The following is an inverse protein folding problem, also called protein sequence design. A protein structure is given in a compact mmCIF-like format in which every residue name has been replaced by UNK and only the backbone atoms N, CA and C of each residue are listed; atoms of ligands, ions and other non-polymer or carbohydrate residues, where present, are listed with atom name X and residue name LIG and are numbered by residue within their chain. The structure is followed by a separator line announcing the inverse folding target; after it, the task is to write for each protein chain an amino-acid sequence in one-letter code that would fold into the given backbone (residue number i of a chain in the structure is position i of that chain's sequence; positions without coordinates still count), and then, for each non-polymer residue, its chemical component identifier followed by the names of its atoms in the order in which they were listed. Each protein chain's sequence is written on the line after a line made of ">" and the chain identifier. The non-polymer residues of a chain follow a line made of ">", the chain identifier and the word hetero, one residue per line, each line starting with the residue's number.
data_IF_552270765795
#
_entry.id   IF_552270765795
#
_cell.length_a   1.000
_cell.length_b   1.000
_cell.length_c   1.000
_cell.angle_alpha   90.00
_cell.angle_beta   90.00
_cell.angle_gamma   90.00
#
_symmetry.space_group_name_H-M   'P 1'
#
loop_
_entity.id
_entity.type
_entity.pdbx_description
1 polymer ?
#
# COMPACT_ATOMS: atom_id res chain seq x y z
N UNK A 1 -5.50 -2.43 -18.21
CA UNK A 1 -5.56 -3.43 -16.57
C UNK A 1 -6.05 -4.69 -17.04
N UNK A 2 -5.48 -5.87 -16.66
CA UNK A 2 -6.21 -7.26 -16.33
C UNK A 2 -7.82 -7.42 -16.27
N UNK A 3 -8.26 -7.69 -16.29
CA UNK A 3 -9.50 -8.23 -15.36
C UNK A 3 -9.18 -8.33 -14.16
N UNK A 4 -10.30 -7.71 -13.13
CA UNK A 4 -10.27 -7.66 -11.50
C UNK A 4 -9.90 -9.30 -11.10
N UNK A 5 -10.61 -10.30 -11.62
CA UNK A 5 -10.08 -11.95 -11.09
C UNK A 5 -8.56 -12.11 -11.75
N UNK A 6 -8.51 -11.77 -12.78
CA UNK A 6 -7.18 -12.55 -13.22
C UNK A 6 -6.25 -11.64 -12.53
N UNK A 7 -6.19 -10.31 -12.18
CA UNK A 7 -5.18 -9.56 -11.30
C UNK A 7 -5.19 -9.72 -10.17
N UNK A 8 -5.89 -10.10 -9.52
CA UNK A 8 -6.26 -11.31 -8.15
C UNK A 8 -5.60 -12.62 -8.44
N UNK A 9 -5.76 -13.18 -9.38
CA UNK A 9 -5.06 -14.62 -9.28
C UNK A 9 -3.11 -14.53 -9.54
N UNK A 10 -2.80 -13.24 -10.72
CA UNK A 10 -1.43 -12.78 -10.56
C UNK A 10 -0.80 -12.41 -8.92
N UNK A 11 -1.49 -11.54 -8.50
CA UNK A 11 -1.08 -10.80 -7.21
C UNK A 11 -1.31 -12.32 -5.75
N UNK A 12 -1.88 -13.26 -6.06
CA UNK A 12 -1.80 -14.15 -5.35
C UNK A 12 -0.41 -14.90 -5.71
N UNK A 13 -0.20 -15.67 -6.82
CA UNK A 13 0.45 -16.35 -7.29
C UNK A 13 2.08 -15.71 -7.12
N UNK A 14 2.42 -14.48 -6.71
CA UNK A 14 3.27 -13.34 -6.53
C UNK A 14 3.73 -13.58 -5.30
N UNK A 15 2.85 -13.26 -4.05
CA UNK A 15 2.32 -13.89 -3.11
C UNK A 15 3.31 -15.59 -2.66
N UNK A 16 2.49 -16.06 -2.81
CA UNK A 16 2.76 -17.63 -3.16
C UNK A 16 4.42 -17.84 -3.11
N UNK A 17 4.58 -17.24 -4.76
CA UNK A 17 6.10 -17.32 -4.47
C UNK A 17 7.17 -16.68 -4.01
N UNK A 18 6.53 -15.38 -3.10
CA UNK A 18 7.20 -14.82 -2.21
C UNK A 18 7.62 -15.73 -1.18
N UNK A 19 6.48 -16.13 -0.60
CA UNK A 19 5.77 -16.86 0.48
C UNK A 19 7.14 -18.54 0.64
N UNK A 20 7.15 -18.98 -0.81
CA UNK A 20 7.76 -20.17 -1.01
C UNK A 20 9.52 -20.01 -1.35
N UNK A 21 9.69 -18.91 -1.78
CA UNK A 21 11.35 -18.39 -1.93
C UNK A 21 11.97 -17.72 -1.16
N UNK A 22 10.97 -16.85 0.18
CA UNK A 22 11.66 -16.06 0.87
C UNK A 22 13.19 -15.41 0.15
N UNK A 23 13.89 -16.10 0.79
CA UNK A 23 15.33 -15.53 1.03
C UNK A 23 16.24 -15.88 -0.31
N UNK A 24 15.66 -16.15 -1.45
CA UNK A 24 16.18 -17.16 -2.92
C UNK A 24 15.60 -16.24 -3.69
N UNK A 25 14.58 -15.36 -3.65
CA UNK A 25 13.92 -14.41 -4.65
C UNK A 25 13.46 -13.32 -4.11
N UNK A 26 14.21 -12.64 -4.87
CA UNK A 26 13.19 -10.69 -4.83
C UNK A 26 12.39 -10.29 -6.00
N UNK A 27 11.33 -9.98 -5.62
CA UNK A 27 10.18 -9.29 -6.17
C UNK A 27 10.35 -7.85 -6.78
N UNK A 28 10.47 -7.21 -8.10
CA UNK A 28 10.43 -6.31 -8.20
C UNK A 28 9.00 -5.75 -8.80
N UNK A 29 7.92 -5.21 -8.38
CA UNK A 29 6.76 -5.08 -9.35
C UNK A 29 6.83 -3.54 -9.21
N UNK A 30 6.25 -3.12 -10.39
CA UNK A 30 6.32 -1.55 -11.06
C UNK A 30 4.55 -1.97 -11.31
N UNK A 31 4.29 -0.65 -10.40
CA UNK A 31 2.42 -0.38 -10.15
C UNK A 31 2.71 1.04 -10.10
N UNK A 32 1.66 1.31 -10.36
CA UNK A 32 0.80 2.92 -10.10
C UNK A 32 -0.89 2.25 -9.21
N UNK A 33 -0.76 1.31 -8.72
CA UNK A 33 -1.97 1.26 -8.15
C UNK A 33 -1.20 1.16 -6.57
N UNK A 34 -1.48 1.59 -5.71
CA UNK A 34 -1.60 1.93 -4.24
C UNK A 34 -1.90 0.85 -3.30
N UNK A 35 -2.61 0.00 -3.82
CA UNK A 35 -3.69 -1.17 -3.07
C UNK A 35 -1.92 -1.99 -2.92
N UNK A 36 -1.37 -2.28 -4.47
CA UNK A 36 -0.64 -3.44 -4.40
C UNK A 36 1.02 -3.08 -3.95
N UNK A 37 1.03 -1.17 -3.97
CA UNK A 37 2.25 -1.05 -3.27
C UNK A 37 2.23 -1.40 -1.64
N UNK A 38 1.12 -0.67 -1.82
CA UNK A 38 1.01 -1.31 -0.07
C UNK A 38 1.48 -2.72 0.64
N UNK A 39 1.64 -3.73 -0.04
CA UNK A 39 1.92 -5.25 0.00
C UNK A 39 2.99 -5.48 0.14
N UNK A 40 3.79 -4.43 -0.55
CA UNK A 40 5.28 -4.46 -0.36
C UNK A 40 5.93 -4.15 0.76
N UNK A 41 7.33 -5.14 0.75
CA UNK A 41 8.24 -4.48 2.05
C UNK A 41 9.15 -3.38 1.66
N UNK A 42 8.63 -3.07 0.70
CA UNK A 42 9.93 -1.33 0.81
C UNK A 42 9.00 -1.02 -0.78
N UNK A 43 8.75 0.52 -1.02
CA UNK A 43 8.15 1.24 -1.87
C UNK A 43 9.23 2.43 -2.21
N UNK A 44 9.64 1.89 -3.87
CA UNK A 44 10.48 3.06 -4.04
C UNK A 44 8.97 4.03 -5.44
N UNK A 45 9.56 5.49 -4.81
CA UNK A 45 8.55 6.37 -5.89
C UNK A 45 9.94 6.84 -6.92
N UNK A 46 9.67 7.12 -8.34
CA UNK A 46 10.52 7.78 -8.84
C UNK A 46 9.74 8.92 -9.58
N UNK A 47 10.10 10.33 -9.57
CA UNK A 47 9.44 11.50 -10.00
C UNK A 47 10.97 12.09 -11.12
N UNK A 48 10.24 12.34 -12.51
CA UNK A 48 11.38 13.05 -13.42
C UNK A 48 12.97 12.38 -13.16
N UNK A 49 12.67 11.12 -13.21
CA UNK A 49 13.72 10.55 -13.25
C UNK A 49 14.85 10.56 -12.28
N UNK A 50 13.77 10.72 -11.03
CA UNK A 50 14.99 10.58 -9.70
C UNK A 50 14.24 10.14 -8.36
N UNK A 51 14.41 9.43 -7.25
CA UNK A 51 13.90 8.78 -6.49
C UNK A 51 13.73 9.93 -5.67
N UNK A 52 12.63 9.75 -5.21
CA UNK A 52 11.47 10.98 -4.52
C UNK A 52 11.56 10.04 -2.93
N UNK A 53 11.04 8.95 -3.42
CA UNK A 53 10.72 8.57 -1.54
C UNK A 53 11.71 7.07 -2.11
N UNK A 54 11.74 6.49 -1.08
CA UNK A 54 12.51 5.07 -0.75
C UNK A 54 11.99 5.07 0.94
N UNK A 55 10.84 4.07 0.75
CA UNK A 55 10.95 3.41 2.37
C UNK A 55 9.77 2.35 2.59
N UNK A 56 9.57 1.94 3.40
CA UNK A 56 8.06 0.73 3.87
C UNK A 56 7.17 1.80 3.99
N UNK A 57 6.02 0.77 3.09
CA UNK A 57 4.92 1.19 2.57
C UNK A 57 3.72 2.42 4.01
N UNK A 58 3.92 1.89 5.37
CA UNK A 58 3.66 2.32 6.63
C UNK A 58 4.38 3.77 6.56
N UNK A 59 5.75 4.49 6.84
CA UNK A 59 6.03 5.44 6.33
C UNK A 59 5.75 6.31 5.65
N UNK A 60 5.66 5.64 4.30
CA UNK A 60 5.68 6.89 2.84
C UNK A 60 4.14 6.65 2.93
N UNK A 61 3.16 6.28 3.37
CA UNK A 61 2.01 6.62 3.05
C UNK A 61 1.54 8.03 4.09
N UNK A 62 1.99 8.41 4.86
CA UNK A 62 2.01 9.38 6.47
C UNK A 62 1.94 10.88 5.22
N UNK A 63 2.94 10.32 3.88
CA UNK A 63 3.01 11.76 3.46
C UNK A 63 2.13 12.03 1.94
N UNK A 64 0.45 11.20 2.10
CA UNK A 64 -0.10 11.50 1.25
C UNK A 64 -0.57 12.60 0.57
N UNK A 65 -0.25 13.79 1.10
CA UNK A 65 -0.16 14.93 0.31
C UNK A 65 0.77 15.20 -0.89
N UNK A 66 1.81 14.72 -0.60
CA UNK A 66 3.13 14.73 -1.20
C UNK A 66 2.83 13.19 -2.27
N UNK A 67 2.15 12.37 -1.81
CA UNK A 67 2.13 11.59 -3.43
C UNK A 67 0.56 11.89 -4.02
N UNK A 68 -0.08 12.45 -3.59
CA UNK A 68 -0.68 13.27 -4.17
C UNK A 68 -0.08 14.38 -5.25
N UNK A 69 0.26 14.67 -4.87
CA UNK A 69 1.32 16.08 -6.14
C UNK A 69 1.91 15.58 -6.99
N UNK A 70 2.77 13.94 -6.78
CA UNK A 70 3.58 13.46 -7.73
C UNK A 70 2.59 12.76 -8.38
N UNK A 71 1.27 12.54 -8.34
CA UNK A 71 0.55 12.44 -9.25
C UNK A 71 -0.27 10.42 -8.99
N UNK A 72 0.41 10.25 -7.54
CA UNK A 72 0.02 8.98 -7.20
C UNK A 72 -1.45 9.39 -5.60
N UNK A 73 -2.35 8.20 -6.15
CA UNK A 73 -2.94 8.69 -5.05
C UNK A 73 -2.50 7.75 -3.78
N UNK A 74 -3.73 8.06 -2.69
CA UNK A 74 -3.35 7.56 -0.87
C UNK A 74 -4.47 6.09 -1.37
N UNK A 75 -3.50 5.10 -0.99
CA UNK A 75 -4.69 3.85 -0.58
C UNK A 75 -5.54 4.18 0.55
N UNK A 76 -7.07 3.42 0.33
CA UNK A 76 -8.59 3.54 0.49
C UNK A 76 -8.57 3.60 1.83
N UNK A 77 -7.79 2.89 3.16
CA UNK A 77 -7.76 3.09 4.22
C UNK A 77 -7.18 4.33 4.97
N UNK A 78 -5.96 4.97 4.32
CA UNK A 78 -5.53 6.41 4.49
C UNK A 78 -6.81 7.56 4.32
N UNK A 79 -7.43 7.28 3.29
CA UNK A 79 -8.47 8.47 2.64
C UNK A 79 -9.77 8.17 3.97
N UNK A 80 -9.56 7.26 4.30
CA UNK A 80 -10.76 6.52 5.28
C UNK A 80 -10.57 6.94 6.33
N UNK A 81 -9.09 6.97 7.15
CA UNK A 81 -8.80 7.35 8.23
C UNK A 81 -8.79 9.11 8.81
N UNK A 82 -8.50 9.80 7.56
CA UNK A 82 -8.54 10.93 7.24
C UNK A 82 -9.69 11.58 7.46
N UNK A 83 -10.84 10.87 7.07
CA UNK A 83 -11.91 11.16 7.07
C UNK A 83 -12.92 10.70 8.44
N UNK A 84 -12.33 10.54 9.43
CA UNK A 84 -12.56 10.26 10.72
C UNK A 84 -11.87 11.06 11.74
N UNK A 85 -12.85 11.45 12.68
CA UNK A 85 -12.10 12.82 13.51
C UNK A 85 -11.26 11.90 14.66
N UNK A 86 -11.80 10.69 14.77
CA UNK A 86 -10.74 10.23 16.07
C UNK A 86 -9.91 9.28 15.49
N UNK A 87 -9.68 9.04 14.19
CA UNK A 87 -8.74 7.81 13.58
C UNK A 87 -7.03 8.01 14.07
N UNK A 88 -6.37 7.58 14.45
CA UNK A 88 -4.99 7.01 14.98
C UNK A 88 -4.52 8.10 13.39
N UNK A 89 -3.46 8.40 13.50
CA UNK A 89 -2.18 9.66 12.46
C UNK A 89 -1.48 8.74 12.11
N UNK A 90 -1.12 7.19 12.83
CA UNK A 90 -0.48 6.19 11.93
C UNK A 90 -1.29 5.96 10.71
N UNK A 91 0.09 4.94 9.59
CA UNK A 91 -1.08 4.43 8.86
C UNK A 91 -1.51 2.66 8.93
N UNK A 92 -3.03 2.62 9.17
CA UNK A 92 -3.30 1.40 9.26
C UNK A 92 -3.45 0.57 7.95
N UNK A 93 -3.00 -0.49 8.21
CA UNK A 93 -3.80 -2.08 7.39
C UNK A 93 -5.49 -1.95 7.09
N UNK A 94 -5.49 -2.59 5.75
CA UNK A 94 -7.39 -2.72 5.82
C UNK A 94 -8.08 -3.58 6.80
N UNK A 95 -7.04 -4.54 7.63
CA UNK A 95 -7.43 -5.44 8.65
C UNK A 95 -7.48 -4.66 10.23
N UNK A 96 -6.34 -3.91 10.12
CA UNK A 96 -6.21 -3.03 11.53
C UNK A 96 -7.17 -1.88 11.17
N UNK A 97 -7.47 -0.90 10.56
CA UNK A 97 -8.69 -0.25 10.59
C UNK A 97 -9.68 -0.81 10.53
N UNK A 98 -10.26 -1.76 9.96
CA UNK A 98 -11.51 -3.19 10.01
C UNK A 98 -11.70 -3.20 11.59
N UNK A 99 -10.44 -3.60 12.48
CA UNK A 99 -10.48 -4.29 13.83
C UNK A 99 -10.22 -2.74 14.77
N UNK A 100 -9.99 -1.59 14.23
CA UNK A 100 -9.89 -0.05 15.35
C UNK A 100 -11.64 0.24 14.95
N UNK A 101 -12.26 0.20 13.68
CA UNK A 101 -13.75 0.57 13.48
C UNK A 101 -14.45 -0.14 14.55
N UNK A 102 -14.37 -1.18 14.51
CA UNK A 102 -15.54 -2.62 15.53
C UNK A 102 -15.41 -1.65 17.01
N UNK A 103 -14.07 -1.29 17.75
CA UNK A 103 -13.59 -0.88 19.03
C UNK A 103 -14.61 0.03 19.04
N UNK A 104 -15.38 1.16 17.88
CA UNK A 104 -15.95 2.08 17.96
C UNK A 104 -17.25 2.05 17.70
N UNK A 105 -18.07 0.88 18.11
CA UNK A 105 -19.43 0.73 18.11
C UNK A 105 -19.43 -0.36 19.36
N UNK A 106 -18.51 -0.39 20.05
CA UNK A 106 -18.76 -1.01 21.55
C UNK A 106 -19.52 0.12 22.27
#
# INVERSE_FOLDING_TARGET
>A
MLAPAGKAAVLETLQDLKDQYRDDLTLVVITHDMAEAAMADRVVVVNDGAVAFDDQPKDLFVHGSELKQLGLDQPFEVQLAQALPQAPSQYLSKQELAAWLSKLKA
#
